data_IF_358619392279
#
_entry.id   IF_358619392279
#
_cell.length_a   1.000
_cell.length_b   1.000
_cell.length_c   1.000
_cell.angle_alpha   90.00
_cell.angle_beta   90.00
_cell.angle_gamma   90.00
#
_symmetry.space_group_name_H-M   'P 1'
#
loop_
_entity.id
_entity.type
_entity.pdbx_description
1 polymer ?
#
# COMPACT_ATOMS: atom_id res chain seq x y z
N UNK A 1 -9.90 12.92 -24.28
CA UNK A 1 -9.14 11.75 -24.96
C UNK A 1 -8.49 11.57 -23.27
N UNK A 2 -8.99 10.33 -23.62
CA UNK A 2 -8.78 9.31 -22.05
C UNK A 2 -7.24 9.02 -21.60
N UNK A 3 -6.74 10.24 -21.13
CA UNK A 3 -5.54 9.70 -21.00
C UNK A 3 -5.77 8.01 -19.84
N UNK A 4 -5.79 7.08 -20.77
CA UNK A 4 -5.18 5.65 -19.26
C UNK A 4 -3.77 6.21 -19.04
N UNK A 5 -3.58 6.34 -18.24
CA UNK A 5 -2.36 6.84 -17.16
C UNK A 5 -2.30 5.10 -16.76
N UNK A 6 -1.02 4.81 -17.35
CA UNK A 6 -0.10 3.51 -16.96
C UNK A 6 -0.50 3.08 -15.66
N UNK A 7 -1.16 2.00 -15.00
CA UNK A 7 -1.01 1.81 -14.04
C UNK A 7 0.54 1.02 -13.48
N UNK A 8 1.22 2.19 -12.56
CA UNK A 8 2.27 1.77 -12.30
C UNK A 8 2.84 0.55 -11.38
N UNK A 9 3.27 -0.53 -12.10
CA UNK A 9 4.17 -1.44 -12.48
C UNK A 9 5.44 -1.86 -12.48
N UNK A 10 6.25 -2.21 -11.38
CA UNK A 10 7.58 -2.73 -11.59
C UNK A 10 7.82 -4.08 -11.71
N UNK A 11 8.89 -4.50 -12.40
CA UNK A 11 8.91 -6.14 -11.97
C UNK A 11 10.45 -6.24 -11.72
N UNK A 12 10.57 -7.51 -10.85
CA UNK A 12 12.01 -8.20 -10.97
C UNK A 12 11.70 -9.34 -10.66
N UNK A 13 12.95 -9.89 -10.63
CA UNK A 13 13.06 -11.57 -10.24
C UNK A 13 12.09 -11.95 -9.43
N UNK A 14 12.26 -11.91 -8.09
CA UNK A 14 11.21 -12.47 -7.45
C UNK A 14 10.61 -11.77 -6.67
N UNK A 15 10.03 -10.67 -7.04
CA UNK A 15 9.18 -9.76 -6.64
C UNK A 15 8.21 -8.74 -7.74
N UNK A 16 7.45 -8.59 -7.56
CA UNK A 16 6.78 -7.12 -8.29
C UNK A 16 5.59 -6.00 -7.35
N UNK A 17 5.93 -4.54 -7.59
CA UNK A 17 5.47 -3.80 -6.71
C UNK A 17 4.49 -2.93 -8.05
N UNK A 18 3.64 -2.26 -7.29
CA UNK A 18 2.32 -1.66 -7.29
C UNK A 18 1.52 -0.96 -6.57
N UNK A 19 0.67 -0.28 -7.58
CA UNK A 19 0.41 1.30 -6.19
C UNK A 19 -1.10 0.23 -5.13
N UNK A 20 -1.05 0.76 -3.98
CA UNK A 20 -1.95 -0.44 -3.21
C UNK A 20 -3.52 -0.01 -4.04
N UNK A 21 -4.41 -0.97 -4.10
CA UNK A 21 -5.62 -1.44 -4.17
C UNK A 21 -6.42 -1.81 -2.98
N UNK A 22 -7.62 -1.29 -3.37
CA UNK A 22 -8.79 -1.82 -1.61
C UNK A 22 -8.89 -2.73 -1.50
N UNK A 23 -8.36 -4.31 -2.71
CA UNK A 23 -8.54 -5.09 -2.75
C UNK A 23 -7.25 -5.86 -1.53
N UNK A 24 -6.13 -5.15 -1.23
CA UNK A 24 -5.69 -5.72 -0.29
C UNK A 24 -5.37 -5.56 0.83
N UNK A 25 -6.95 -5.08 1.39
CA UNK A 25 -6.63 -4.46 2.99
C UNK A 25 -6.60 -6.08 3.55
N UNK A 26 -7.34 -7.05 3.52
CA UNK A 26 -7.22 -7.98 4.40
C UNK A 26 -5.24 -8.52 4.39
N UNK A 27 -5.24 -9.20 3.26
CA UNK A 27 -3.46 -9.18 3.54
C UNK A 27 -2.88 -8.09 4.40
N UNK A 28 -2.70 -6.67 3.97
CA UNK A 28 -1.85 -5.68 4.48
C UNK A 28 -2.51 -5.55 6.16
N UNK A 29 -3.78 -5.80 6.41
CA UNK A 29 -3.76 -5.45 7.83
C UNK A 29 -3.44 -7.13 8.89
N UNK A 30 -3.46 -7.98 8.19
CA UNK A 30 -3.18 -9.56 8.97
C UNK A 30 -1.56 -8.93 9.17
N UNK A 31 -0.92 -8.87 7.80
CA UNK A 31 0.60 -8.67 7.88
C UNK A 31 0.93 -7.68 8.89
N UNK A 32 0.49 -6.66 8.61
CA UNK A 32 0.50 -5.35 9.91
C UNK A 32 0.43 -5.97 11.17
N UNK A 33 -0.85 -6.54 11.27
CA UNK A 33 -1.18 -7.07 12.61
C UNK A 33 0.17 -8.27 13.55
N UNK A 34 0.36 -8.60 12.20
CA UNK A 34 1.42 -9.59 12.93
C UNK A 34 2.66 -9.20 13.04
N UNK A 35 2.93 -8.06 12.52
CA UNK A 35 4.47 -7.49 12.36
C UNK A 35 4.09 -6.14 13.60
N UNK A 36 3.16 -6.10 14.21
CA UNK A 36 3.37 -4.95 15.09
C UNK A 36 4.02 -4.76 16.28
N UNK A 37 4.61 -5.89 16.73
CA UNK A 37 5.41 -5.60 18.23
C UNK A 37 6.55 -5.45 17.53
N UNK A 38 7.22 -5.77 16.63
CA UNK A 38 8.54 -5.88 15.33
C UNK A 38 8.56 -4.06 14.75
N UNK A 39 7.25 -3.50 14.43
CA UNK A 39 7.05 -2.35 13.69
C UNK A 39 7.29 -0.89 14.41
N UNK A 40 6.36 -1.13 15.72
CA UNK A 40 6.11 -0.35 16.62
C UNK A 40 7.07 0.48 17.10
N UNK A 41 8.60 -0.22 17.38
CA UNK A 41 10.03 0.67 17.51
C UNK A 41 10.28 1.66 16.71
N UNK A 42 10.21 1.41 15.60
CA UNK A 42 10.32 2.24 14.30
C UNK A 42 9.59 3.02 13.69
N UNK A 43 7.84 2.85 13.60
CA UNK A 43 6.80 3.37 12.97
C UNK A 43 6.19 5.13 14.20
N UNK A 44 5.92 5.95 13.84
CA UNK A 44 4.75 6.68 14.50
C UNK A 44 3.86 6.19 14.89
N UNK A 45 3.16 6.49 16.58
CA UNK A 45 2.22 6.01 17.04
C UNK A 45 1.37 5.66 16.32
N UNK A 46 0.75 4.35 16.10
CA UNK A 46 -0.49 4.07 15.74
C UNK A 46 -1.94 4.57 16.51
N UNK A 47 -2.70 5.32 15.37
CA UNK A 47 -4.31 5.93 15.86
C UNK A 47 -4.68 4.56 16.07
N UNK A 48 -5.77 4.68 17.27
CA UNK A 48 -6.47 3.15 17.10
C UNK A 48 -7.12 2.59 15.94
N UNK A 49 -7.55 3.27 15.60
CA UNK A 49 -8.09 3.03 13.92
C UNK A 49 -7.24 2.37 12.76
N UNK A 50 -5.90 2.15 13.26
CA UNK A 50 -4.51 2.41 11.75
C UNK A 50 -4.95 1.32 11.11
N UNK A 51 -5.27 0.31 11.63
CA UNK A 51 -5.85 -1.36 10.78
C UNK A 51 -6.92 -1.51 10.37
N UNK A 52 -7.91 -0.17 10.47
CA UNK A 52 -9.44 -0.17 10.23
C UNK A 52 -9.25 -0.02 8.62
N UNK A 53 -10.21 -0.80 8.21
CA UNK A 53 -11.03 -0.27 6.83
C UNK A 53 -10.88 0.85 6.35
N UNK A 54 -11.50 1.32 6.71
CA UNK A 54 -11.38 3.30 6.82
C UNK A 54 -10.06 3.48 6.57
N UNK A 55 -9.12 3.28 7.85
CA UNK A 55 -7.81 4.17 7.40
C UNK A 55 -6.84 3.07 6.18
N UNK A 56 -7.69 2.37 5.57
CA UNK A 56 -6.75 1.82 4.58
C UNK A 56 -7.17 2.43 3.00
N UNK A 57 -8.69 1.95 3.22
CA UNK A 57 -9.40 3.02 1.69
C UNK A 57 -8.30 4.36 1.78
N UNK A 58 -8.56 5.13 2.76
CA UNK A 58 -8.13 6.72 2.88
C UNK A 58 -6.57 6.62 2.47
N UNK A 59 -5.73 5.39 2.69
CA UNK A 59 -3.94 5.04 2.45
C UNK A 59 -4.13 5.20 1.15
N UNK A 60 -4.89 4.47 0.17
CA UNK A 60 -5.18 3.90 -1.17
C UNK A 60 -5.72 5.20 -2.06
N UNK A 61 -6.72 5.85 -1.23
CA UNK A 61 -6.86 7.06 -2.17
C UNK A 61 -5.53 8.21 -1.95
N UNK A 62 -4.84 8.42 -0.63
CA UNK A 62 -3.49 9.18 -1.27
C UNK A 62 -2.47 8.78 -2.06
N UNK A 63 -2.55 7.32 -2.23
CA UNK A 63 -2.09 6.38 -2.92
C UNK A 63 -1.90 7.07 -4.21
N UNK A 64 -3.20 6.72 -4.57
CA UNK A 64 -3.68 7.50 -6.03
C UNK A 64 -3.54 8.54 -5.80
N UNK A 65 -3.87 9.71 -5.48
CA UNK A 65 -3.63 10.85 -5.48
C UNK A 65 -1.98 11.56 -6.00
N UNK A 66 -1.61 10.67 -5.21
CA UNK A 66 -0.24 11.50 -5.22
C UNK A 66 0.82 10.80 -6.26
N UNK A 67 0.25 9.63 -6.88
CA UNK A 67 1.03 8.95 -8.41
C UNK A 67 -0.15 9.84 -9.46
N UNK A 68 -0.87 10.35 -9.24
CA UNK A 68 -1.76 11.26 -10.32
C UNK A 68 -1.03 12.77 -10.40
N UNK A 69 -0.27 13.30 -8.93
CA UNK A 69 -0.18 14.33 -8.84
C UNK A 69 1.27 14.10 -9.27
N UNK A 70 1.90 13.20 -9.19
CA UNK A 70 3.48 12.94 -9.68
C UNK A 70 4.14 13.30 -8.43
N UNK A 71 3.77 13.82 -7.32
CA UNK A 71 4.40 14.15 -6.19
C UNK A 71 5.07 12.66 -5.04
N UNK A 72 4.37 11.49 -5.46
CA UNK A 72 4.89 10.46 -4.87
C UNK A 72 4.64 9.23 -5.31
N UNK A 73 5.27 8.13 -5.46
CA UNK A 73 5.11 7.11 -5.57
C UNK A 73 4.42 5.45 -4.84
N UNK A 74 3.81 5.86 -4.03
CA UNK A 74 3.43 4.67 -3.03
C UNK A 74 2.93 3.61 -3.46
N UNK A 75 4.14 2.42 -3.21
CA UNK A 75 4.18 0.96 -3.65
C UNK A 75 4.03 -0.09 -2.47
N UNK A 76 3.34 -1.53 -2.89
CA UNK A 76 3.16 -2.61 -2.03
C UNK A 76 4.37 -3.05 -2.75
N UNK A 77 4.81 -3.65 -2.16
CA UNK A 77 5.88 -5.54 -2.81
C UNK A 77 4.99 -6.66 -2.06
N UNK A 78 5.26 -7.41 -3.50
CA UNK A 78 4.27 -8.73 -3.21
C UNK A 78 5.41 -9.75 -3.88
N UNK A 79 5.32 -10.92 -3.79
CA UNK A 79 6.22 -11.78 -3.63
C UNK A 79 5.21 -12.68 -4.98
N UNK A 80 6.48 -12.98 -6.12
CA UNK A 80 5.91 -13.37 -7.34
C UNK A 80 5.13 -14.78 -7.32
N UNK A 81 5.50 -15.58 -5.90
CA UNK A 81 5.74 -16.78 -5.23
C UNK A 81 3.90 -16.93 -4.49
N UNK A 82 3.32 -16.06 -3.96
CA UNK A 82 2.23 -15.62 -3.73
C UNK A 82 0.73 -15.46 -4.30
#
# INVERSE_FOLDING_TARGET
MFFFKRKVWIDTERLYLRAPAQTDYRQWSELRYASKEFLTPWEPTWSPDHLSRKAFSNRVYWSQKNINGGTAIPLFMFRRED
#
